data_IF_897280103771
#
_entry.id   IF_897280103771
#
_cell.length_a   1.000
_cell.length_b   1.000
_cell.length_c   1.000
_cell.angle_alpha   90.00
_cell.angle_beta   90.00
_cell.angle_gamma   90.00
#
_symmetry.space_group_name_H-M   'P 1'
#
loop_
_entity.id
_entity.type
_entity.pdbx_description
1 polymer ?
#
# COMPACT_ATOMS: atom_id res chain seq x y z
N UNK A 1 8.69 13.28 22.80
CA UNK A 1 8.95 13.55 21.59
C UNK A 1 8.54 14.84 21.41
N UNK A 2 9.58 15.23 20.39
CA UNK A 2 9.18 16.38 19.64
C UNK A 2 8.86 16.61 18.27
N UNK A 3 8.12 17.91 17.63
CA UNK A 3 7.61 17.19 16.31
C UNK A 3 8.53 16.69 15.41
N UNK A 4 9.66 17.61 15.15
CA UNK A 4 10.08 17.15 14.54
C UNK A 4 11.08 15.49 14.90
N UNK A 5 11.42 15.08 15.75
CA UNK A 5 11.47 13.98 15.56
C UNK A 5 10.58 12.55 15.29
N UNK A 6 8.68 13.14 16.06
CA UNK A 6 8.30 12.39 15.48
C UNK A 6 7.85 12.28 14.17
N UNK A 7 8.07 13.45 13.29
CA UNK A 7 7.96 13.76 11.61
C UNK A 7 9.08 12.71 11.06
N UNK A 8 10.37 12.76 11.52
CA UNK A 8 10.63 11.63 11.19
C UNK A 8 10.52 10.48 10.94
N UNK A 9 10.38 10.18 11.98
CA UNK A 9 9.64 8.29 12.24
C UNK A 9 8.50 8.03 11.38
N UNK A 10 7.42 9.25 11.36
CA UNK A 10 6.92 8.84 10.58
C UNK A 10 7.28 8.58 8.76
N UNK A 11 8.30 9.86 8.41
CA UNK A 11 8.61 9.52 7.04
C UNK A 11 9.50 8.10 7.17
N UNK A 12 10.09 7.45 8.18
CA UNK A 12 10.67 6.25 7.82
C UNK A 12 9.81 5.32 7.80
N UNK A 13 8.46 5.09 8.55
CA UNK A 13 7.62 3.97 8.69
C UNK A 13 6.75 4.41 7.15
N UNK A 14 6.53 5.73 6.86
CA UNK A 14 5.99 5.46 5.67
C UNK A 14 6.90 5.38 4.13
N UNK A 15 7.91 5.59 4.91
CA UNK A 15 9.07 5.13 3.10
C UNK A 15 9.25 3.56 3.30
N UNK A 16 9.72 2.48 4.61
CA UNK A 16 9.61 0.86 5.03
C UNK A 16 8.42 0.79 4.09
N UNK A 17 7.12 1.70 5.01
CA UNK A 17 6.07 0.81 4.26
C UNK A 17 5.50 0.81 2.74
N UNK A 18 6.15 1.71 2.01
CA UNK A 18 6.36 2.21 0.71
C UNK A 18 7.39 1.02 -0.27
N UNK A 19 8.00 0.10 0.53
CA UNK A 19 9.11 -0.78 0.22
C UNK A 19 8.37 -2.05 -0.50
N UNK A 20 7.03 -2.30 -0.15
CA UNK A 20 6.06 -3.01 -0.34
C UNK A 20 5.28 -3.17 -1.93
N UNK A 21 4.49 -1.99 -1.62
CA UNK A 21 4.11 -1.87 -3.68
C UNK A 21 5.13 -1.40 -4.38
N UNK A 22 6.15 -0.64 -4.15
CA UNK A 22 7.30 -0.64 -4.95
C UNK A 22 8.13 -2.03 -4.99
N UNK A 23 8.34 -2.76 -4.67
CA UNK A 23 8.58 -3.86 -4.88
C UNK A 23 7.58 -5.24 -5.38
N UNK A 24 6.59 -5.24 -4.54
CA UNK A 24 5.93 -5.93 -5.12
C UNK A 24 4.78 -5.46 -6.46
N UNK A 25 4.55 -4.13 -6.82
CA UNK A 25 4.35 -3.89 -7.97
C UNK A 25 5.46 -3.36 -9.21
N UNK A 26 6.46 -3.73 -9.01
CA UNK A 26 7.47 -3.45 -10.10
C UNK A 26 7.37 -4.96 -10.57
N UNK A 27 7.52 -5.94 -9.57
CA UNK A 27 8.05 -7.54 -9.37
C UNK A 27 6.88 -8.63 -9.98
N UNK A 28 5.86 -7.66 -9.67
CA UNK A 28 4.06 -8.25 -10.41
C UNK A 28 3.98 -7.60 -12.03
N UNK A 29 4.56 -5.70 -11.95
CA UNK A 29 4.55 -5.53 -13.93
C UNK A 29 5.44 -7.07 -14.33
N UNK A 30 6.18 -7.59 -14.00
CA UNK A 30 7.54 -7.76 -14.71
C UNK A 30 7.44 -9.49 -15.25
N UNK A 31 6.71 -10.00 -13.99
CA UNK A 31 6.14 -11.99 -13.66
C UNK A 31 4.82 -11.75 -13.89
N UNK A 32 3.99 -11.06 -13.74
CA UNK A 32 2.50 -10.54 -13.78
C UNK A 32 2.08 -12.25 -13.13
N UNK A 33 0.73 -12.70 -12.85
CA UNK A 33 0.44 -13.42 -12.27
C UNK A 33 1.11 -14.72 -11.64
N UNK A 34 2.17 -15.08 -12.63
CA UNK A 34 2.73 -15.76 -12.08
C UNK A 34 4.11 -15.85 -10.39
N UNK A 35 4.22 -14.34 -10.11
CA UNK A 35 4.27 -14.15 -8.63
C UNK A 35 3.47 -15.44 -7.92
N UNK A 36 2.48 -14.88 -8.08
CA UNK A 36 1.37 -15.72 -7.45
C UNK A 36 1.46 -17.79 -7.01
N UNK A 37 1.39 -18.07 -5.97
CA UNK A 37 1.88 -19.83 -5.57
C UNK A 37 0.28 -20.49 -6.30
N UNK A 38 0.48 -21.25 -6.59
CA UNK A 38 -0.81 -22.33 -7.61
C UNK A 38 -0.73 -21.15 -9.43
N UNK A 39 -0.01 -20.65 -9.59
CA UNK A 39 0.22 -20.21 -11.05
C UNK A 39 0.93 -20.60 -11.60
N UNK A 40 0.47 -21.72 -12.71
CA UNK A 40 1.57 -22.69 -13.32
C UNK A 40 0.81 -22.33 -14.69
N UNK A 41 1.76 -22.45 -16.27
CA UNK A 41 1.46 -22.52 -17.74
C UNK A 41 1.01 -21.04 -18.28
N UNK A 42 0.77 -21.11 -19.36
CA UNK A 42 0.09 -19.69 -19.93
C UNK A 42 -1.06 -18.83 -19.54
N UNK A 43 -1.01 -17.81 -18.95
CA UNK A 43 -2.06 -17.53 -18.94
C UNK A 43 -2.80 -16.53 -19.84
N UNK A 44 -4.60 -16.48 -19.41
CA UNK A 44 -5.34 -15.95 -20.38
C UNK A 44 -4.51 -14.07 -20.70
N UNK A 45 -4.95 -13.74 -21.75
CA UNK A 45 -3.68 -12.75 -22.23
C UNK A 45 -4.62 -11.49 -21.82
N UNK A 46 -6.23 -11.66 -21.07
CA UNK A 46 -6.97 -10.23 -20.81
C UNK A 46 -6.50 -10.38 -19.13
N UNK A 47 -6.62 -11.45 -18.48
CA UNK A 47 -5.80 -11.94 -17.13
C UNK A 47 -4.78 -11.12 -16.96
N UNK A 48 -3.22 -11.36 -18.03
CA UNK A 48 -1.90 -11.36 -17.53
C UNK A 48 -2.23 -9.40 -17.91
N UNK A 49 -3.23 -9.01 -18.96
CA UNK A 49 -2.95 -7.07 -19.09
C UNK A 49 -3.50 -7.14 -17.88
N UNK A 50 -5.04 -7.45 -17.51
CA UNK A 50 -5.50 -7.12 -15.84
C UNK A 50 -4.84 -6.88 -14.92
N UNK A 51 -4.02 -7.90 -14.67
CA UNK A 51 -2.55 -8.29 -13.72
C UNK A 51 -1.55 -7.01 -13.52
N UNK A 52 -1.15 -6.62 -14.87
CA UNK A 52 -0.04 -6.01 -14.73
C UNK A 52 -0.33 -4.66 -14.61
N UNK A 53 -2.08 -4.33 -14.78
CA UNK A 53 -2.49 -2.95 -14.48
C UNK A 53 -2.77 -2.71 -13.44
N UNK A 54 -3.02 -3.41 -12.76
CA UNK A 54 -3.80 -3.80 -11.07
C UNK A 54 -1.92 -3.12 -10.64
N UNK A 55 -0.93 -4.07 -10.66
CA UNK A 55 0.41 -3.94 -10.29
C UNK A 55 1.02 -2.74 -10.54
N UNK A 56 0.69 -2.02 -11.40
CA UNK A 56 1.28 -0.62 -12.21
C UNK A 56 0.51 0.41 -10.94
N UNK A 57 -0.97 0.17 -10.39
CA UNK A 57 -1.44 0.75 -9.84
C UNK A 57 -1.05 0.78 -8.56
N UNK A 58 -0.56 -0.45 -7.63
CA UNK A 58 -0.11 -0.50 -6.91
C UNK A 58 1.43 0.28 -6.60
N UNK A 59 2.22 -0.01 -7.53
CA UNK A 59 2.97 0.65 -8.08
C UNK A 59 3.48 2.54 -7.77
N UNK A 60 2.22 2.71 -8.34
CA UNK A 60 2.08 4.30 -8.65
C UNK A 60 1.85 4.38 -6.86
N UNK A 61 0.95 4.46 -6.19
CA UNK A 61 0.34 4.55 -5.43
C UNK A 61 1.70 4.22 -3.88
N UNK A 62 3.14 3.39 -3.95
CA UNK A 62 4.08 3.57 -3.07
C UNK A 62 4.78 4.86 -3.71
N UNK A 63 5.30 5.35 -5.17
CA UNK A 63 5.51 6.14 -5.89
C UNK A 63 5.03 7.90 -5.31
N UNK A 64 3.46 7.29 -5.13
CA UNK A 64 3.07 8.82 -4.39
C UNK A 64 3.28 9.08 -2.99
N UNK A 65 3.07 8.19 -2.50
CA UNK A 65 3.47 8.05 -0.97
C UNK A 65 5.10 8.86 -0.29
N UNK A 66 6.09 7.77 -1.57
CA UNK A 66 7.19 8.36 -1.37
C UNK A 66 7.73 9.67 -1.89
N UNK A 67 6.87 9.94 -2.67
CA UNK A 67 6.61 11.65 -3.18
C UNK A 67 6.38 12.66 -2.52
N UNK A 68 5.29 12.40 -1.10
CA UNK A 68 4.70 13.03 -0.39
C UNK A 68 6.04 13.25 1.04
N UNK A 69 7.07 12.20 0.73
CA UNK A 69 8.08 12.12 2.46
C UNK A 69 8.59 14.09 2.86
N UNK A 70 8.84 14.68 1.67
CA UNK A 70 9.26 16.10 1.92
C UNK A 70 8.29 16.48 3.00
N UNK A 71 7.07 16.69 2.37
CA UNK A 71 5.84 17.69 2.69
C UNK A 71 5.11 16.76 3.56
N UNK A 72 5.64 15.73 4.26
CA UNK A 72 4.76 14.59 5.02
C UNK A 72 3.29 15.49 5.84
N UNK A 73 3.92 16.42 6.42
CA UNK A 73 2.90 17.54 7.44
C UNK A 73 1.96 18.53 6.56
N UNK A 74 2.36 18.65 5.06
CA UNK A 74 1.22 19.30 4.83
C UNK A 74 0.41 18.40 3.37
N UNK A 75 0.76 17.41 3.27
CA UNK A 75 0.49 16.08 2.14
C UNK A 75 -1.29 15.65 2.56
N UNK A 76 -1.69 16.16 3.57
CA UNK A 76 -3.01 15.18 4.34
C UNK A 76 -4.08 14.68 3.46
N UNK A 77 -4.57 15.37 2.22
CA UNK A 77 -5.77 14.94 1.45
C UNK A 77 -5.25 13.91 0.89
N UNK A 78 -3.94 14.06 0.07
CA UNK A 78 -3.23 12.64 -0.51
C UNK A 78 -3.27 11.54 0.16
N UNK A 79 -2.29 11.55 1.33
CA UNK A 79 -2.37 10.55 2.40
C UNK A 79 -4.02 9.86 2.51
N UNK A 80 -4.68 10.86 2.72
CA UNK A 80 -6.45 10.30 2.96
C UNK A 80 -6.77 9.28 1.71
N UNK A 81 -6.34 10.17 0.73
CA UNK A 81 -7.22 9.47 -0.42
C UNK A 81 -6.34 8.11 -1.15
N UNK A 82 -5.01 8.08 -0.79
CA UNK A 82 -4.05 6.79 -0.64
C UNK A 82 -4.49 6.00 0.29
N UNK A 83 -4.62 6.22 1.67
CA UNK A 83 -5.31 5.10 2.52
C UNK A 83 -6.83 5.15 1.72
N UNK A 84 -7.32 5.58 1.38
CA UNK A 84 -8.41 4.87 1.28
C UNK A 84 -8.55 4.03 0.07
N UNK A 85 -7.99 4.14 -1.01
CA UNK A 85 -7.68 3.59 -2.26
C UNK A 85 -7.37 2.01 -1.29
N UNK A 86 -6.40 2.02 -0.72
CA UNK A 86 -5.50 0.87 0.12
C UNK A 86 -6.90 0.19 0.68
N UNK A 87 -7.45 0.73 1.82
CA UNK A 87 -8.58 0.24 2.46
C UNK A 87 -9.48 -0.34 2.16
N UNK A 88 -9.89 0.27 0.58
CA UNK A 88 -10.85 -0.37 -0.17
C UNK A 88 -10.64 -1.38 -0.75
N UNK A 89 -8.97 -1.43 -1.31
CA UNK A 89 -8.50 -2.77 -1.81
C UNK A 89 -8.52 -4.24 -0.67
N UNK A 90 -7.75 -3.38 0.58
CA UNK A 90 -8.09 -4.24 1.96
C UNK A 90 -9.12 -5.10 2.17
N UNK A 91 -10.59 -4.32 1.76
CA UNK A 91 -11.93 -4.57 1.83
C UNK A 91 -12.02 -6.05 0.97
N UNK A 92 -11.84 -5.67 -0.56
CA UNK A 92 -12.01 -6.20 -1.62
C UNK A 92 -11.11 -7.60 -1.02
N UNK A 93 -9.86 -7.83 -0.92
CA UNK A 93 -9.16 -8.71 -0.31
C UNK A 93 -10.27 -9.21 1.00
N UNK A 94 -10.69 -8.81 2.25
CA UNK A 94 -11.12 -9.49 2.98
C UNK A 94 -12.37 -10.22 2.43
N UNK A 95 -13.12 -9.53 1.95
CA UNK A 95 -14.48 -10.59 0.76
C UNK A 95 -14.01 -11.93 0.10
N UNK A 96 -12.33 -11.57 -0.32
CA UNK A 96 -11.90 -12.67 -1.39
C UNK A 96 -11.58 -14.01 -0.14
N UNK A 97 -11.11 -13.25 1.29
CA UNK A 97 -10.93 -14.10 2.11
C UNK A 97 -12.16 -15.01 2.80
N UNK A 98 -13.21 -13.87 2.87
CA UNK A 98 -14.62 -14.83 3.82
C UNK A 98 -15.18 -15.78 2.37
N UNK A 99 -14.99 -15.47 1.23
CA UNK A 99 -15.62 -16.23 0.49
C UNK A 99 -14.91 -17.53 0.00
N UNK A 100 -13.33 -17.82 -0.46
CA UNK A 100 -12.88 -18.55 -0.57
C UNK A 100 -11.96 -19.03 0.07
N UNK A 101 -11.55 -18.72 1.24
CA UNK A 101 -10.46 -18.53 2.43
C UNK A 101 -9.08 -18.28 2.72
N UNK A 102 -8.23 -18.70 3.52
CA UNK A 102 -7.11 -18.10 4.08
C UNK A 102 -5.98 -17.98 2.10
N UNK A 103 -6.41 -17.13 1.74
CA UNK A 103 -4.77 -16.77 0.98
C UNK A 103 -3.21 -17.27 1.27
N UNK A 104 -2.27 -17.34 0.79
CA UNK A 104 -0.68 -17.37 1.58
C UNK A 104 -0.50 -16.40 2.35
N UNK A 105 0.30 -16.83 2.95
CA UNK A 105 0.75 -15.80 4.30
C UNK A 105 0.92 -14.05 3.89
N UNK A 106 1.81 -13.83 2.52
CA UNK A 106 1.71 -12.57 1.90
C UNK A 106 0.62 -11.95 1.80
N UNK A 107 0.20 -12.23 1.23
CA UNK A 107 -1.49 -11.78 1.38
C UNK A 107 -2.30 -11.79 2.53
N UNK A 108 -2.25 -12.57 3.57
CA UNK A 108 -3.00 -11.94 4.91
C UNK A 108 -1.66 -11.13 5.26
N UNK A 109 -0.44 -11.08 5.51
CA UNK A 109 0.37 -9.79 5.86
C UNK A 109 -0.22 -8.27 5.09
N UNK A 110 -0.36 -8.57 3.82
CA UNK A 110 -0.66 -7.64 2.97
C UNK A 110 -2.21 -6.50 3.69
N UNK A 111 -3.30 -7.97 3.86
CA UNK A 111 -4.11 -7.34 4.25
C UNK A 111 -4.44 -6.92 5.87
N UNK A 112 -3.79 -7.44 6.47
CA UNK A 112 -2.80 -6.92 7.99
C UNK A 112 -2.58 -5.07 7.44
N UNK A 113 -1.55 -5.12 6.62
CA UNK A 113 -1.03 -3.68 6.15
C UNK A 113 -2.09 -2.46 5.89
N UNK A 114 -3.45 -3.44 5.03
CA UNK A 114 -4.01 -2.26 4.16
C UNK A 114 -4.83 -2.12 5.36
N UNK A 115 -5.50 -2.81 6.05
CA UNK A 115 -7.08 -2.34 7.12
C UNK A 115 -6.25 -2.07 8.45
N UNK A 116 -5.02 -2.09 8.79
CA UNK A 116 -4.54 -1.91 10.12
C UNK A 116 -3.17 -0.51 10.14
N UNK A 117 -2.35 -1.45 9.38
CA UNK A 117 -0.81 -0.53 9.22
C UNK A 117 -0.92 0.53 8.73
N UNK A 118 -1.83 0.76 7.45
CA UNK A 118 -2.11 2.27 6.43
C UNK A 118 -3.40 2.88 7.30
N UNK A 119 -4.43 2.72 7.56
CA UNK A 119 -5.16 3.45 8.39
C UNK A 119 -4.33 4.30 9.84
N UNK A 120 -3.83 3.79 10.35
CA UNK A 120 -2.66 3.82 11.50
C UNK A 120 -1.63 5.02 11.07
N UNK A 121 -1.31 4.53 9.55
CA UNK A 121 0.09 5.83 9.44
C UNK A 121 -1.33 6.87 9.14
N UNK A 122 -2.24 6.99 8.17
CA UNK A 122 -3.11 8.09 7.73
C UNK A 122 -3.44 8.65 9.11
N UNK A 123 -3.70 8.38 10.43
CA UNK A 123 -4.04 9.07 11.20
C UNK A 123 -3.15 9.56 12.10
N UNK A 124 -1.65 8.79 12.16
CA UNK A 124 -0.54 9.77 13.04
C UNK A 124 0.02 10.43 12.20
N UNK A 125 -0.03 10.47 10.64
CA UNK A 125 0.01 11.86 9.64
C UNK A 125 -0.52 12.99 9.72
N UNK A 126 -2.13 13.23 10.42
CA UNK A 126 -3.05 14.25 10.34
C UNK A 126 -2.19 14.40 12.05
N UNK A 127 -1.96 13.69 12.94
CA UNK A 127 -1.33 14.28 14.17
C UNK A 127 -0.52 14.99 13.92
N UNK A 128 0.35 14.35 13.72
CA UNK A 128 1.94 15.58 12.99
C UNK A 128 1.42 16.44 11.97
N UNK A 129 0.82 16.49 11.16
CA UNK A 129 0.22 17.72 10.24
C UNK A 129 0.05 18.66 11.48
N UNK A 130 -1.46 18.69 12.94
CA UNK A 130 -1.75 19.71 13.72
C UNK A 130 -0.53 19.88 14.19
N UNK A 131 0.40 19.00 14.78
CA UNK A 131 2.09 19.33 15.98
C UNK A 131 2.41 19.98 14.97
N UNK A 132 2.62 20.35 13.73
CA UNK A 132 3.55 21.05 12.92
C UNK A 132 3.16 22.21 12.41
N UNK A 133 1.98 22.97 12.80
CA UNK A 133 1.28 23.52 12.15
C UNK A 133 0.93 24.44 13.82
N UNK A 134 1.43 24.58 14.59
CA UNK A 134 1.38 24.93 16.47
C UNK A 134 2.52 25.27 16.39
#
# INVERSE_FOLDING_TARGET
MTPQSERRLLQIAIAIGSLVPLAMGTLSILRSAHMLHGVEGPLPIDLDSHFRYLSGLLLGIGIVFLAMLPRVERAGSVFRALGLIVVVGGLARLLSLIENGAPGPAHLGALGIELGAVPLIVLWQARVARRCAS
#
